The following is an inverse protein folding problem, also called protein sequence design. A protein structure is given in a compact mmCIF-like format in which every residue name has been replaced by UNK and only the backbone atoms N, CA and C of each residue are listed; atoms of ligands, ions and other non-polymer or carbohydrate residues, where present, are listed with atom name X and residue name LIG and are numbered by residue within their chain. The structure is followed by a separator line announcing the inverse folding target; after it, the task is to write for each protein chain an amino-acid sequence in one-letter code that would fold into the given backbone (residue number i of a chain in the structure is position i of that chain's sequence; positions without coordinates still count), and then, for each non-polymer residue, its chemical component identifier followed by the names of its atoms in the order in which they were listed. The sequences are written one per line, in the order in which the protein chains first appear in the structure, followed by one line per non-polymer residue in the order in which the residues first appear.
data_IF_991654985370
#
_entry.id   IF_991654985370
#
_cell.length_a   1.000
_cell.length_b   1.000
_cell.length_c   1.000
_cell.angle_alpha   90.00
_cell.angle_beta   90.00
_cell.angle_gamma   90.00
#
_symmetry.space_group_name_H-M   'P 1'
#
loop_
_entity.id
_entity.type
_entity.pdbx_description
1 polymer ?
#
# COMPACT_ATOMS: atom_id res chain seq x y z
N UNK A 1 -61.99 -9.78 16.71
CA UNK A 1 -61.08 -10.38 16.13
C UNK A 1 -60.26 -9.15 16.19
N UNK A 2 -59.35 -9.15 17.07
CA UNK A 2 -57.50 -7.85 16.84
C UNK A 2 -56.79 -8.72 16.01
N UNK A 3 -55.89 -7.72 14.77
CA UNK A 3 -54.99 -8.58 13.77
C UNK A 3 -53.56 -8.36 14.70
N UNK A 4 -53.45 -9.60 14.20
CA UNK A 4 -51.83 -10.03 14.93
C UNK A 4 -50.59 -9.27 14.50
N UNK A 5 -50.47 -8.36 15.19
CA UNK A 5 -48.83 -7.80 14.46
C UNK A 5 -48.23 -8.79 14.03
N UNK A 6 -47.48 -8.76 12.65
CA UNK A 6 -46.44 -9.32 11.88
C UNK A 6 -45.23 -8.38 13.20
N UNK A 7 -44.57 -10.11 13.42
CA UNK A 7 -43.36 -9.52 13.78
C UNK A 7 -42.25 -9.25 12.81
N UNK A 8 -41.55 -8.08 12.44
CA UNK A 8 -40.44 -7.58 11.65
C UNK A 8 -39.51 -9.02 11.76
N UNK A 9 -38.70 -9.29 10.58
CA UNK A 9 -37.51 -10.30 10.46
C UNK A 9 -37.20 -9.37 10.56
N UNK A 10 -36.09 -9.45 11.93
CA UNK A 10 -34.65 -9.32 11.88
C UNK A 10 -33.63 -9.33 10.98
N UNK A 11 -33.01 -8.23 10.24
CA UNK A 11 -32.24 -8.25 9.41
C UNK A 11 -30.81 -9.35 9.64
N UNK A 12 -31.19 -10.28 8.74
CA UNK A 12 -29.92 -11.39 8.99
C UNK A 12 -28.51 -10.60 8.25
N UNK A 13 -27.39 -10.17 9.44
CA UNK A 13 -26.44 -9.64 9.04
C UNK A 13 -25.58 -10.46 8.15
N UNK A 14 -25.88 -10.13 6.60
CA UNK A 14 -24.55 -10.61 5.94
C UNK A 14 -23.35 -10.20 5.96
N UNK A 15 -22.40 -11.02 6.40
CA UNK A 15 -21.09 -11.14 6.50
C UNK A 15 -20.32 -9.97 5.12
N UNK A 16 -20.81 -9.09 4.74
CA UNK A 16 -20.25 -8.24 3.47
C UNK A 16 -18.88 -7.63 3.73
N UNK A 17 -18.19 -8.40 2.83
CA UNK A 17 -16.91 -7.89 2.88
C UNK A 17 -16.68 -6.07 3.08
N UNK A 18 -15.65 -5.78 3.72
CA UNK A 18 -15.23 -4.05 4.23
C UNK A 18 -15.41 -3.60 2.44
N UNK A 19 -14.78 -4.34 1.27
CA UNK A 19 -15.15 -3.69 -0.02
C UNK A 19 -16.23 -3.40 -0.69
N UNK A 20 -16.93 -4.48 -0.71
CA UNK A 20 -18.65 -4.55 -1.09
C UNK A 20 -19.50 -3.63 -0.48
N UNK A 21 -19.16 -3.37 1.47
CA UNK A 21 -20.28 -2.66 2.01
C UNK A 21 -19.99 -0.83 1.28
N UNK A 22 -18.50 -0.45 1.07
CA UNK A 22 -18.09 0.40 0.50
C UNK A 22 -18.92 0.82 -0.88
N UNK A 23 -18.62 -0.17 -1.39
CA UNK A 23 -18.98 -0.50 -3.02
C UNK A 23 -20.45 0.35 -2.86
N UNK A 24 -21.36 -0.33 -2.07
CA UNK A 24 -22.71 0.28 -2.07
C UNK A 24 -23.33 1.44 -1.17
N UNK A 25 -22.54 1.69 -0.25
CA UNK A 25 -22.69 3.03 0.78
C UNK A 25 -21.93 3.81 0.21
N UNK A 26 -22.07 4.22 -0.99
CA UNK A 26 -21.35 5.58 -1.95
C UNK A 26 -21.57 6.98 -0.85
N UNK A 27 -22.14 7.09 -0.16
CA UNK A 27 -23.16 8.39 0.50
C UNK A 27 -22.31 8.59 1.72
N UNK A 28 -21.91 7.27 2.37
CA UNK A 28 -22.07 7.75 4.45
C UNK A 28 -20.76 8.52 4.46
N UNK A 29 -20.74 9.41 5.66
CA UNK A 29 -20.43 10.42 6.29
C UNK A 29 -20.32 11.60 5.58
N UNK A 30 -21.12 12.44 3.99
CA UNK A 30 -20.84 13.56 3.84
C UNK A 30 -19.56 14.02 2.67
N UNK A 31 -18.84 13.25 2.37
CA UNK A 31 -17.68 13.04 2.14
C UNK A 31 -17.56 13.66 0.25
N UNK A 32 -18.11 14.93 -0.40
CA UNK A 32 -18.27 15.26 -1.32
C UNK A 32 -16.54 16.09 -1.22
N UNK A 33 -15.17 15.42 -1.99
CA UNK A 33 -14.38 16.68 -2.61
C UNK A 33 -13.09 15.81 -3.66
N UNK A 34 -13.73 15.90 -4.54
CA UNK A 34 -12.74 16.23 -5.52
C UNK A 34 -11.12 15.21 -6.16
N UNK A 35 -11.11 14.63 -5.47
CA UNK A 35 -10.46 13.48 -5.72
C UNK A 35 -11.12 11.68 -5.44
N UNK A 36 -11.36 11.21 -6.59
CA UNK A 36 -12.54 10.40 -6.75
C UNK A 36 -12.58 9.44 -5.48
N UNK A 37 -12.21 9.22 -4.26
CA UNK A 37 -12.09 8.66 -3.10
C UNK A 37 -11.36 8.88 -2.07
N UNK A 38 -11.45 10.54 -1.55
CA UNK A 38 -11.16 10.60 -0.36
C UNK A 38 -11.27 9.92 1.13
N UNK A 39 -11.40 8.13 0.93
CA UNK A 39 -12.03 7.92 1.77
C UNK A 39 -11.13 6.84 2.85
N UNK A 40 -10.05 6.90 2.51
CA UNK A 40 -9.10 5.80 3.28
C UNK A 40 -9.09 5.76 4.56
N UNK A 41 -8.40 7.10 5.24
CA UNK A 41 -8.73 7.42 6.67
C UNK A 41 -10.03 6.98 7.33
N UNK A 42 -11.11 7.30 6.51
CA UNK A 42 -12.51 7.40 7.02
C UNK A 42 -13.18 6.05 7.13
N UNK A 43 -12.60 5.02 6.14
CA UNK A 43 -13.58 3.82 6.08
C UNK A 43 -12.60 3.10 7.32
N UNK A 44 -11.49 3.21 7.76
CA UNK A 44 -10.56 2.09 8.53
C UNK A 44 -11.93 3.34 9.84
N UNK A 45 -11.97 4.28 10.19
CA UNK A 45 -13.14 4.78 11.03
C UNK A 45 -14.20 4.24 10.93
N UNK A 46 -14.88 4.48 10.00
CA UNK A 46 -16.29 3.58 9.88
C UNK A 46 -16.17 1.97 10.21
N UNK A 47 -14.99 1.34 10.08
CA UNK A 47 -14.71 -0.30 9.78
C UNK A 47 -14.92 -0.43 11.19
N UNK A 48 -13.87 0.73 12.36
CA UNK A 48 -13.39 0.55 13.61
C UNK A 48 -14.89 0.34 14.26
N UNK A 49 -16.04 1.85 14.12
CA UNK A 49 -17.17 1.92 14.95
C UNK A 49 -18.29 0.84 14.17
N UNK A 50 -17.91 -0.07 13.37
CA UNK A 50 -19.07 -1.13 12.97
C UNK A 50 -18.52 -2.63 13.96
N UNK A 51 -17.66 -2.36 13.57
CA UNK A 51 -16.85 -3.66 14.44
C UNK A 51 -17.14 -4.14 15.24
N UNK A 52 -16.15 -2.81 16.45
CA UNK A 52 -15.88 -2.69 17.42
C UNK A 52 -16.96 -1.65 18.54
N UNK A 53 -17.62 -0.81 17.55
CA UNK A 53 -18.56 0.32 18.20
C UNK A 53 -18.14 1.34 19.54
N UNK A 54 -16.89 1.12 19.01
CA UNK A 54 -16.15 1.68 20.35
C UNK A 54 -15.83 3.04 19.54
N UNK A 55 -15.66 3.97 20.52
CA UNK A 55 -14.92 5.46 20.30
C UNK A 55 -13.41 5.51 19.65
N UNK A 56 -13.22 6.71 18.72
CA UNK A 56 -11.35 6.48 18.57
C UNK A 56 -11.31 8.24 19.03
N UNK A 57 -9.46 7.94 19.16
CA UNK A 57 -9.22 9.06 20.02
C UNK A 57 -7.76 9.55 18.94
N UNK A 58 -8.27 10.95 18.79
CA UNK A 58 -6.96 11.88 18.44
C UNK A 58 -6.56 12.61 18.94
N UNK A 59 -5.21 12.80 18.65
CA UNK A 59 -4.27 13.40 19.29
C UNK A 59 -3.41 14.72 18.14
N UNK A 60 -3.57 15.90 18.87
CA UNK A 60 -2.47 16.45 17.23
C UNK A 60 -1.79 17.91 18.01
N UNK A 61 -0.65 18.49 17.52
CA UNK A 61 -0.28 19.65 18.18
C UNK A 61 0.47 20.12 16.53
N UNK A 62 0.60 21.27 16.44
CA UNK A 62 1.37 21.90 15.55
C UNK A 62 2.51 22.62 15.95
N UNK A 63 3.76 22.30 15.04
CA UNK A 63 5.20 22.89 15.84
C UNK A 63 5.11 24.53 16.37
N UNK A 64 5.39 24.32 17.72
CA UNK A 64 5.73 25.49 18.58
C UNK A 64 4.74 25.50 19.57
N UNK A 65 3.59 24.38 18.96
CA UNK A 65 2.48 24.94 20.03
C UNK A 65 2.30 24.55 21.40
N UNK A 66 2.27 25.43 22.80
CA UNK A 66 1.95 25.19 23.66
C UNK A 66 0.74 24.40 24.53
N UNK A 67 0.05 24.20 23.37
CA UNK A 67 -1.14 23.11 23.63
C UNK A 67 -0.93 21.76 22.64
N UNK A 68 -1.36 20.87 23.04
CA UNK A 68 -2.32 19.95 21.95
C UNK A 68 -3.52 19.16 22.08
N UNK A 69 -4.32 19.48 20.98
CA UNK A 69 -5.48 19.01 21.08
C UNK A 69 -5.68 17.27 21.24
N UNK A 70 -6.90 17.25 21.58
CA UNK A 70 -6.96 15.60 22.58
C UNK A 70 -8.90 15.41 22.09
N UNK A 71 -8.86 14.38 21.23
CA UNK A 71 -10.27 13.98 20.87
C UNK A 71 -10.86 13.16 21.39
N UNK A 72 -11.81 12.66 21.44
CA UNK A 72 -12.44 11.11 21.78
C UNK A 72 -13.78 11.66 20.79
N UNK A 73 -14.11 11.08 19.58
CA UNK A 73 -15.29 10.85 18.82
C UNK A 73 -14.96 9.56 18.16
N UNK A 74 -16.57 9.22 17.84
CA UNK A 74 -17.04 8.40 16.88
C UNK A 74 -17.91 8.87 15.92
N UNK A 75 -18.62 7.82 15.17
CA UNK A 75 -19.47 8.82 14.10
C UNK A 75 -20.88 7.55 14.13
N UNK A 76 -21.49 8.64 14.09
CA UNK A 76 -23.41 8.27 13.58
C UNK A 76 -23.53 7.40 12.32
N UNK A 77 -23.22 6.03 11.64
CA UNK A 77 -23.17 6.16 11.14
C UNK A 77 -24.78 6.10 9.76
N UNK A 78 -25.39 6.17 10.64
CA UNK A 78 -26.86 6.25 10.38
C UNK A 78 -27.10 7.65 9.83
N UNK A 79 -27.34 8.84 11.02
CA UNK A 79 -27.02 9.97 10.34
C UNK A 79 -26.16 11.12 10.19
N UNK A 80 -25.00 10.11 9.42
CA UNK A 80 -23.74 10.43 8.98
C UNK A 80 -22.94 11.86 9.52
N UNK A 81 -23.14 11.78 11.06
CA UNK A 81 -22.55 13.11 11.92
C UNK A 81 -21.49 12.55 12.22
N UNK A 82 -20.55 13.44 13.11
CA UNK A 82 -19.31 12.70 13.79
C UNK A 82 -20.11 13.15 15.10
N UNK A 83 -19.94 12.42 16.60
CA UNK A 83 -20.51 12.39 17.77
C UNK A 83 -19.50 12.57 18.88
N UNK A 84 -18.68 13.63 18.77
CA UNK A 84 -17.73 13.92 19.95
C UNK A 84 -18.17 13.93 21.24
N UNK A 85 -17.57 13.21 21.83
CA UNK A 85 -17.11 12.33 23.54
C UNK A 85 -16.67 13.63 24.07
N UNK A 86 -15.46 13.93 23.97
CA UNK A 86 -14.38 14.66 24.67
C UNK A 86 -13.78 15.20 23.26
N UNK A 87 -13.62 16.87 24.00
CA UNK A 87 -12.49 18.05 23.47
C UNK A 87 -11.87 18.77 24.56
N UNK A 88 -10.47 18.44 25.03
CA UNK A 88 -9.47 19.15 25.37
C UNK A 88 -8.19 19.65 25.15
N UNK A 89 -7.61 20.64 25.73
CA UNK A 89 -6.61 20.90 25.40
C UNK A 89 -5.45 20.83 26.40
N UNK A 90 -4.80 19.57 25.75
CA UNK A 90 -3.84 19.41 26.77
C UNK A 90 -2.70 20.55 27.22
N UNK A 91 -1.54 20.40 28.08
CA UNK A 91 -0.18 21.16 27.57
C UNK A 91 0.54 20.37 27.03
N UNK A 92 1.56 21.23 26.81
CA UNK A 92 3.17 20.36 25.71
C UNK A 92 3.85 20.63 26.03
N UNK A 93 4.38 20.31 26.96
CA UNK A 93 5.57 20.91 27.73
C UNK A 93 6.59 19.82 27.05
N UNK A 94 6.78 19.10 26.38
CA UNK A 94 7.50 18.39 25.29
C UNK A 94 7.63 18.96 24.13
N UNK A 95 7.15 20.05 23.25
CA UNK A 95 7.10 20.45 22.62
C UNK A 95 6.31 19.00 21.62
N UNK A 96 6.14 18.47 21.68
CA UNK A 96 5.59 17.46 20.41
C UNK A 96 4.73 18.10 19.51
N UNK A 97 4.85 17.50 18.16
CA UNK A 97 4.10 18.08 17.10
C UNK A 97 3.51 16.48 15.93
N UNK A 98 2.93 16.78 15.38
CA UNK A 98 2.07 15.57 14.59
C UNK A 98 0.52 15.57 14.90
N UNK A 99 0.07 14.46 14.41
CA UNK A 99 -1.26 13.95 14.33
C UNK A 99 -1.07 12.58 14.80
N UNK A 100 -1.90 11.91 15.72
CA UNK A 100 -2.07 10.52 16.39
C UNK A 100 -3.55 10.06 16.57
N UNK A 101 -3.88 9.12 15.72
CA UNK A 101 -5.25 8.24 15.69
C UNK A 101 -5.49 7.01 15.89
N UNK A 102 -6.09 6.71 17.23
CA UNK A 102 -5.94 5.06 17.81
C UNK A 102 -7.51 4.96 17.69
N UNK A 103 -7.64 3.63 16.73
CA UNK A 103 -8.98 3.26 16.72
C UNK A 103 -8.40 1.53 17.22
N UNK A 104 -9.71 1.07 17.37
CA UNK A 104 -9.99 -0.35 17.44
C UNK A 104 -10.74 -1.11 16.98
N UNK A 105 -10.16 -2.14 16.16
CA UNK A 105 -10.76 -2.65 14.66
C UNK A 105 -10.87 -4.32 15.42
N UNK A 106 -11.57 -4.69 14.82
CA UNK A 106 -11.79 -6.36 14.86
C UNK A 106 -10.24 -6.97 13.18
N UNK A 107 -9.85 -7.69 13.69
CA UNK A 107 -9.27 -8.58 12.72
C UNK A 107 -8.31 -9.47 12.77
N UNK A 108 -7.82 -10.47 11.68
CA UNK A 108 -6.99 -11.59 12.28
C UNK A 108 -5.83 -11.52 12.08
N UNK A 109 -4.86 -11.44 13.03
CA UNK A 109 -3.29 -10.89 13.06
C UNK A 109 -2.31 -11.56 12.52
N UNK A 110 -3.11 -12.93 12.96
CA UNK A 110 -2.04 -14.12 11.96
C UNK A 110 -2.07 -13.82 10.86
N UNK A 111 -3.49 -13.74 10.39
CA UNK A 111 -3.21 -13.76 8.71
C UNK A 111 -2.90 -12.81 7.80
N UNK A 112 -2.77 -11.57 8.61
CA UNK A 112 -2.80 -10.23 8.14
C UNK A 112 -0.98 -9.91 8.49
N UNK A 113 -0.40 -10.09 9.79
CA UNK A 113 0.66 -9.57 10.00
C UNK A 113 2.24 -9.92 8.77
N UNK A 114 2.05 -10.84 8.14
CA UNK A 114 2.82 -11.32 7.49
C UNK A 114 2.72 -9.83 5.99
N UNK A 115 1.25 -9.76 5.46
CA UNK A 115 1.08 -8.55 4.71
C UNK A 115 1.33 -7.30 5.08
N UNK A 116 0.79 -7.08 6.72
CA UNK A 116 1.42 -5.68 6.96
C UNK A 116 3.07 -5.43 6.88
N UNK A 117 4.03 -6.28 7.73
CA UNK A 117 5.20 -6.35 7.34
C UNK A 117 5.86 -6.00 6.24
N UNK A 118 5.55 -6.90 5.04
CA UNK A 118 5.44 -6.85 3.61
C UNK A 118 5.40 -5.28 3.22
N UNK A 119 3.96 -4.84 3.16
CA UNK A 119 3.40 -3.43 2.93
C UNK A 119 4.85 -2.81 3.54
N UNK A 120 4.59 -2.43 4.64
CA UNK A 120 6.06 -1.58 5.56
C UNK A 120 7.28 -1.77 5.27
N UNK A 121 7.74 -2.84 4.78
CA UNK A 121 8.90 -3.23 4.12
C UNK A 121 8.92 -2.23 2.74
N UNK A 122 7.82 -2.40 2.27
CA UNK A 122 7.88 -2.04 0.47
C UNK A 122 7.71 -0.45 0.64
N UNK A 123 7.25 -0.04 1.11
CA UNK A 123 6.96 1.55 1.07
C UNK A 123 8.18 2.20 2.05
N UNK A 124 9.39 1.44 2.65
CA UNK A 124 10.67 1.84 3.12
C UNK A 124 11.98 2.24 1.78
N UNK A 125 11.38 0.85 0.71
CA UNK A 125 12.36 1.05 -0.38
C UNK A 125 12.09 2.49 -0.90
N UNK A 126 10.32 2.88 -1.25
CA UNK A 126 10.14 3.91 -2.06
C UNK A 126 10.44 5.25 -1.68
N UNK A 127 10.64 5.38 -0.26
CA UNK A 127 11.03 6.45 0.49
C UNK A 127 12.01 6.26 1.72
N UNK A 128 13.26 6.82 1.13
CA UNK A 128 14.75 6.53 1.67
C UNK A 128 14.46 8.04 2.40
N UNK A 129 14.28 9.02 2.55
CA UNK A 129 13.97 9.95 3.52
C UNK A 129 12.85 9.84 4.97
N UNK A 130 12.36 8.73 4.75
CA UNK A 130 11.19 8.11 5.53
C UNK A 130 11.69 6.96 6.84
N UNK A 131 11.75 7.19 7.59
CA UNK A 131 11.89 6.19 8.84
C UNK A 131 10.38 5.89 9.10
N UNK A 132 9.95 4.54 8.99
CA UNK A 132 8.76 3.35 9.67
C UNK A 132 9.47 2.62 11.19
N UNK A 133 9.02 3.01 12.12
CA UNK A 133 8.50 1.75 13.36
C UNK A 133 7.61 1.29 13.27
N UNK A 134 7.54 0.14 13.35
CA UNK A 134 6.28 -0.78 13.81
C UNK A 134 6.39 -1.79 14.98
N UNK A 135 5.31 -1.54 15.73
CA UNK A 135 5.21 -1.91 17.13
C UNK A 135 4.20 -3.17 17.22
N UNK A 136 4.05 -4.09 17.37
CA UNK A 136 3.29 -5.21 17.80
C UNK A 136 3.19 -5.61 19.04
N UNK A 137 2.39 -5.46 20.48
CA UNK A 137 2.00 -6.00 21.66
C UNK A 137 1.24 -7.21 21.66
N UNK A 138 1.30 -8.24 22.05
CA UNK A 138 0.61 -9.26 22.23
C UNK A 138 0.19 -9.20 23.91
N UNK A 139 -0.81 -10.04 24.20
CA UNK A 139 -0.95 -10.56 25.49
C UNK A 139 -0.02 -10.66 25.98
N UNK A 140 0.96 -11.96 25.23
CA UNK A 140 2.42 -12.25 25.62
C UNK A 140 3.37 -11.65 24.64
N UNK A 141 4.73 -11.75 25.69
CA UNK A 141 5.54 -10.49 25.14
C UNK A 141 6.50 -11.51 24.31
N UNK A 142 6.30 -12.92 23.92
CA UNK A 142 6.88 -13.82 23.56
C UNK A 142 6.18 -13.64 22.04
N UNK A 143 5.38 -13.35 22.12
CA UNK A 143 4.68 -12.87 20.12
C UNK A 143 4.96 -11.67 20.18
N UNK A 144 4.90 -10.61 21.06
CA UNK A 144 4.78 -8.98 20.45
C UNK A 144 6.45 -9.19 19.52
N UNK A 145 6.47 -7.98 18.55
CA UNK A 145 7.37 -7.67 17.69
C UNK A 145 7.72 -6.25 17.68
N UNK A 146 9.26 -5.85 17.45
CA UNK A 146 9.55 -4.40 17.14
C UNK A 146 9.95 -4.25 15.91
N UNK A 147 9.98 -3.73 14.99
CA UNK A 147 10.33 -3.76 14.12
C UNK A 147 10.72 -2.46 13.44
N UNK A 148 11.73 -2.01 12.80
CA UNK A 148 12.25 -0.55 12.10
C UNK A 148 12.52 -0.35 10.70
N UNK A 149 11.57 -0.01 9.90
CA UNK A 149 12.03 0.09 8.83
C UNK A 149 12.92 1.49 8.11
N UNK A 150 14.01 1.09 7.96
CA UNK A 150 14.96 1.95 7.28
C UNK A 150 15.77 1.58 5.92
N UNK A 151 16.19 2.54 5.40
CA UNK A 151 16.95 3.00 3.85
C UNK A 151 16.78 1.66 3.34
N UNK A 152 17.09 0.90 2.59
CA UNK A 152 17.57 0.23 1.64
C UNK A 152 18.28 -1.25 1.74
N UNK A 153 18.13 -2.14 2.78
CA UNK A 153 19.29 -3.12 2.98
C UNK A 153 19.35 -4.32 2.11
N UNK A 154 20.78 -4.57 1.72
CA UNK A 154 20.90 -5.41 0.36
C UNK A 154 20.20 -7.08 1.34
N UNK A 155 20.17 -7.07 2.39
CA UNK A 155 19.69 -8.60 2.88
C UNK A 155 17.99 -8.18 2.78
N UNK A 156 17.27 -7.79 1.66
CA UNK A 156 15.84 -7.99 1.92
C UNK A 156 15.69 -8.42 0.45
N UNK A 157 15.90 -8.73 -0.52
CA UNK A 157 16.01 -8.59 -1.57
C UNK A 157 16.41 -10.26 -1.60
N UNK A 158 17.88 -10.38 -1.09
CA UNK A 158 18.51 -11.76 -0.67
C UNK A 158 17.66 -12.59 -0.21
N UNK A 159 16.68 -12.48 0.45
CA UNK A 159 15.59 -13.66 0.88
C UNK A 159 14.09 -13.77 -0.27
N UNK A 160 14.19 -12.98 -1.47
CA UNK A 160 13.63 -13.47 -2.51
C UNK A 160 13.13 -15.21 -3.08
N UNK A 161 12.26 -15.76 -3.50
CA UNK A 161 12.34 -16.75 -4.07
C UNK A 161 12.98 -16.80 -5.21
N UNK A 162 13.28 -18.25 -6.05
CA UNK A 162 13.95 -18.65 -7.14
C UNK A 162 12.69 -18.07 -8.29
N UNK A 163 13.69 -17.20 -9.18
CA UNK A 163 12.99 -16.51 -10.20
C UNK A 163 12.38 -15.68 -10.48
N UNK A 164 11.66 -14.90 -10.82
CA UNK A 164 11.11 -13.51 -10.89
C UNK A 164 10.50 -12.88 -10.09
N UNK A 165 10.71 -11.90 -9.42
CA UNK A 165 9.97 -11.13 -8.32
C UNK A 165 9.26 -10.13 -8.27
N UNK A 166 8.11 -9.84 -8.85
CA UNK A 166 7.83 -8.70 -9.32
C UNK A 166 6.92 -7.65 -8.20
N UNK A 167 7.90 -6.47 -7.92
CA UNK A 167 7.18 -5.52 -6.93
C UNK A 167 6.18 -4.10 -7.73
N UNK A 168 5.59 -3.92 -7.30
CA UNK A 168 4.60 -3.57 -8.07
C UNK A 168 4.23 -2.23 -7.37
N UNK A 169 4.16 -1.17 -7.69
CA UNK A 169 3.95 0.82 -6.94
C UNK A 169 2.97 1.10 -8.31
N UNK A 170 2.25 1.91 -7.04
CA UNK A 170 1.27 3.21 -8.04
C UNK A 170 1.05 4.36 -6.82
N UNK A 171 1.45 5.14 -7.82
CA UNK A 171 1.30 6.62 -6.64
C UNK A 171 2.44 6.25 -5.69
N UNK A 172 3.46 5.81 -5.46
CA UNK A 172 4.16 5.86 -4.56
C UNK A 172 3.73 5.08 -3.52
N UNK A 173 2.56 3.85 -3.64
CA UNK A 173 2.07 3.25 -2.76
C UNK A 173 2.04 1.91 -3.25
N UNK A 174 2.40 0.29 -2.49
CA UNK A 174 2.74 -0.66 -3.23
C UNK A 174 1.61 -1.05 -2.97
N UNK A 175 1.67 -2.10 -4.39
CA UNK A 175 0.33 -3.38 -4.14
C UNK A 175 0.45 -4.20 -3.80
N UNK A 176 -0.03 -4.98 -2.98
CA UNK A 176 0.45 -6.35 -2.64
C UNK A 176 -0.69 -7.52 -2.36
N UNK A 177 -2.02 -7.39 -3.04
CA UNK A 177 -2.96 -8.66 -3.50
C UNK A 177 -2.87 -8.23 -5.09
N UNK A 178 -3.49 -9.06 -5.27
CA UNK A 178 -4.35 -9.81 -7.06
C UNK A 178 -3.14 -9.61 -7.98
N UNK A 179 -1.93 -9.46 -7.58
CA UNK A 179 -0.79 -8.99 -8.85
C UNK A 179 -0.76 -10.40 -9.48
N UNK A 180 -1.28 -10.97 -9.90
CA UNK A 180 -1.95 -12.25 -11.12
C UNK A 180 -2.59 -11.58 -12.19
N UNK A 181 -3.18 -10.39 -11.98
CA UNK A 181 -3.88 -9.91 -12.78
C UNK A 181 -3.38 -8.68 -13.21
N UNK A 182 -2.61 -8.34 -12.10
CA UNK A 182 -1.90 -6.43 -12.83
C UNK A 182 -0.85 -6.47 -14.02
N UNK A 183 -1.36 -5.70 -14.94
CA UNK A 183 -0.17 -4.69 -15.95
C UNK A 183 1.32 -5.06 -15.70
N UNK A 184 2.07 -5.02 -14.67
CA UNK A 184 3.15 -4.59 -14.36
C UNK A 184 3.58 -6.52 -14.41
N UNK A 185 2.98 -7.11 -13.29
CA UNK A 185 3.11 -8.70 -13.41
C UNK A 185 3.00 -9.60 -14.82
N UNK A 186 1.98 -9.38 -15.19
CA UNK A 186 1.78 -9.71 -16.53
C UNK A 186 3.11 -9.11 -17.48
N UNK A 187 3.28 -8.40 -17.60
CA UNK A 187 4.26 -7.28 -18.47
C UNK A 187 5.61 -8.50 -18.56
N UNK A 188 5.84 -8.32 -17.10
CA UNK A 188 7.34 -9.07 -16.62
C UNK A 188 7.66 -10.30 -17.08
N UNK A 189 6.07 -11.46 -16.67
CA UNK A 189 6.28 -12.46 -16.60
C UNK A 189 6.02 -12.99 -17.73
N UNK A 190 5.00 -12.44 -18.65
CA UNK A 190 4.71 -12.92 -20.07
C UNK A 190 5.06 -12.15 -21.42
N UNK A 191 5.83 -11.33 -21.14
CA UNK A 191 6.12 -10.05 -22.32
C UNK A 191 7.24 -10.11 -22.95
N UNK A 192 8.14 -10.06 -21.35
CA UNK A 192 9.59 -9.98 -21.65
C UNK A 192 10.59 -11.11 -21.64
N UNK A 193 10.87 -11.29 -22.89
CA UNK A 193 12.18 -12.35 -22.85
C UNK A 193 13.27 -12.34 -22.41
N UNK A 194 13.04 -13.06 -21.20
CA UNK A 194 14.68 -12.69 -20.35
C UNK A 194 15.67 -13.78 -20.41
N UNK A 195 15.41 -15.11 -21.77
CA UNK A 195 16.46 -15.75 -21.91
C UNK A 195 17.20 -14.34 -23.09
N UNK A 196 16.78 -14.03 -23.69
CA UNK A 196 18.00 -13.23 -24.51
C UNK A 196 18.62 -11.95 -24.10
N UNK A 197 18.30 -12.09 -22.51
CA UNK A 197 19.67 -11.03 -21.94
C UNK A 197 20.13 -12.40 -20.46
N UNK A 198 20.23 -13.52 -21.23
CA UNK A 198 20.86 -14.34 -20.41
C UNK A 198 20.44 -14.90 -18.96
N UNK A 199 18.87 -14.44 -19.00
CA UNK A 199 18.29 -14.47 -17.38
C UNK A 199 17.47 -15.86 -17.64
N UNK A 200 17.23 -16.82 -16.63
CA UNK A 200 16.71 -17.95 -16.66
C UNK A 200 15.26 -17.40 -15.30
N UNK A 201 14.27 -17.35 -15.90
CA UNK A 201 13.36 -16.90 -15.52
C UNK A 201 12.79 -17.81 -13.94
N UNK A 202 13.18 -18.86 -13.87
CA UNK A 202 12.37 -19.71 -12.95
C UNK A 202 14.07 -20.33 -11.62
N UNK A 203 15.09 -19.86 -11.93
CA UNK A 203 16.21 -20.50 -11.00
C UNK A 203 17.09 -19.05 -10.94
N UNK A 204 17.21 -17.73 -11.53
CA UNK A 204 17.53 -16.46 -11.78
C UNK A 204 17.16 -15.56 -10.51
N UNK A 205 17.09 -15.25 -9.38
CA UNK A 205 17.10 -14.18 -8.57
C UNK A 205 16.70 -12.59 -9.00
N UNK A 206 15.73 -12.55 -9.55
CA UNK A 206 15.40 -10.99 -10.32
C UNK A 206 14.18 -10.24 -9.72
N UNK A 207 14.62 -9.15 -8.82
CA UNK A 207 13.54 -8.60 -8.22
C UNK A 207 13.39 -7.56 -8.86
N UNK A 208 12.45 -7.00 -9.71
CA UNK A 208 11.71 -6.45 -10.80
C UNK A 208 10.89 -5.33 -9.71
N UNK A 209 11.34 -4.01 -10.25
CA UNK A 209 10.23 -3.01 -8.73
C UNK A 209 9.94 -1.61 -10.30
N UNK A 210 8.36 -1.95 -10.30
CA UNK A 210 8.05 -0.96 -11.25
C UNK A 210 6.95 0.18 -10.41
N UNK A 211 7.18 1.28 -10.71
CA UNK A 211 6.29 2.38 -10.24
C UNK A 211 5.65 3.09 -11.03
N UNK A 212 4.22 2.97 -11.00
CA UNK A 212 3.56 3.98 -12.25
C UNK A 212 3.23 4.78 -11.59
N UNK A 213 2.94 6.31 -12.33
CA UNK A 213 2.52 7.04 -10.94
C UNK A 213 1.90 8.39 -12.57
N UNK A 214 0.74 8.35 -11.91
CA UNK A 214 -0.51 9.23 -12.82
C UNK A 214 -1.42 10.22 -12.00
N UNK A 215 -2.11 11.36 -12.27
CA UNK A 215 -3.42 11.84 -12.08
C UNK A 215 -4.67 10.92 -11.98
N UNK A 216 -4.27 9.89 -12.93
CA UNK A 216 -5.46 9.14 -13.10
C UNK A 216 -5.20 7.47 -13.28
N UNK A 217 -4.98 6.75 -12.30
CA UNK A 217 -4.57 5.25 -12.47
C UNK A 217 -6.04 4.58 -12.86
N UNK A 218 -6.06 3.75 -13.40
CA UNK A 218 -7.09 2.41 -13.84
C UNK A 218 -7.11 1.38 -13.25
N UNK A 219 -7.09 1.55 -11.90
CA UNK A 219 -7.44 0.36 -10.68
C UNK A 219 -8.43 -0.26 -11.20
N UNK A 220 -8.27 -1.67 -10.91
CA UNK A 220 -9.34 -2.83 -10.84
C UNK A 220 -9.95 -2.44 -9.69
N UNK A 221 -11.27 -3.01 -9.09
CA UNK A 221 -11.59 -3.35 -8.08
C UNK A 221 -11.54 -2.15 -7.14
N UNK A 222 -12.54 -2.00 -6.24
CA UNK A 222 -12.66 -1.12 -5.06
C UNK A 222 -11.57 -0.71 -4.02
N UNK A 223 -10.87 -2.19 -3.80
CA UNK A 223 -9.44 -1.85 -3.07
C UNK A 223 -8.26 -1.22 -3.82
N UNK A 224 -8.71 -0.97 -4.71
CA UNK A 224 -7.14 -0.31 -5.56
C UNK A 224 -5.89 -0.82 -5.20
N UNK A 225 -5.74 -2.41 -5.95
CA UNK A 225 -4.93 -3.35 -5.67
C UNK A 225 -3.94 -4.15 -7.02
N UNK A 226 -4.66 -4.00 -7.93
CA UNK A 226 -3.86 -3.77 -9.38
C UNK A 226 -4.80 -2.80 -10.19
N UNK A 227 -3.81 -3.02 -11.50
CA UNK A 227 -4.03 -2.42 -12.54
C UNK A 227 -4.05 -3.24 -13.56
N UNK A 228 -5.50 -3.07 -14.08
CA UNK A 228 -5.72 -4.32 -15.43
C UNK A 228 -4.90 -3.53 -16.84
N UNK A 229 -4.78 -4.83 -17.67
CA UNK A 229 -3.82 -4.73 -19.00
C UNK A 229 -4.69 -4.61 -19.90
N UNK A 230 -6.00 -3.61 -19.59
CA UNK A 230 -6.47 -3.57 -20.84
C UNK A 230 -6.03 -2.15 -21.54
N UNK A 231 -5.31 -1.22 -20.85
CA UNK A 231 -4.55 -0.21 -21.69
C UNK A 231 -3.61 -0.18 -21.88
N UNK A 232 -3.40 -0.52 -23.58
CA UNK A 232 -1.86 -0.94 -24.13
C UNK A 232 -0.86 -0.15 -23.75
N UNK A 233 -0.92 1.56 -24.06
CA UNK A 233 -0.22 2.49 -23.34
C UNK A 233 0.59 2.21 -22.33
N UNK A 234 0.12 1.60 -21.20
CA UNK A 234 0.32 1.19 -20.01
C UNK A 234 0.85 -0.13 -19.93
N UNK A 235 0.69 -0.93 -21.06
CA UNK A 235 1.27 -2.38 -21.37
C UNK A 235 2.67 -1.61 -22.02
N UNK A 236 2.71 -0.96 -23.28
CA UNK A 236 3.63 -0.60 -24.11
C UNK A 236 4.89 0.23 -22.80
N UNK A 237 4.13 1.43 -22.37
CA UNK A 237 5.19 1.82 -21.04
C UNK A 237 6.14 1.16 -20.10
N UNK A 238 5.27 0.29 -19.57
CA UNK A 238 6.20 -0.75 -18.89
C UNK A 238 6.73 -1.92 -19.33
N UNK A 239 6.46 -2.33 -20.46
CA UNK A 239 7.57 -2.80 -20.98
C UNK A 239 8.48 -2.10 -21.80
N UNK A 240 8.56 -1.18 -22.34
CA UNK A 240 9.43 -0.65 -22.44
C UNK A 240 10.77 -0.09 -21.18
N UNK A 241 9.80 0.61 -20.23
CA UNK A 241 10.79 0.84 -19.05
C UNK A 241 11.58 -0.41 -18.27
N UNK A 242 11.01 -1.76 -18.58
CA UNK A 242 11.73 -2.83 -18.43
C UNK A 242 12.92 -3.00 -19.06
N UNK A 243 12.45 -2.68 -20.56
CA UNK A 243 13.51 -2.99 -21.60
C UNK A 243 14.79 -2.08 -21.77
N UNK A 244 14.57 -1.05 -21.10
CA UNK A 244 15.24 0.11 -20.98
C UNK A 244 16.32 -0.17 -20.05
N UNK A 245 16.10 -0.70 -19.00
CA UNK A 245 17.37 -0.91 -17.90
C UNK A 245 17.73 -2.61 -18.20
N UNK A 246 17.03 -3.28 -18.98
CA UNK A 246 17.38 -4.74 -19.44
C UNK A 246 19.04 -3.94 -20.61
N UNK A 247 19.17 -3.17 -21.14
CA UNK A 247 20.27 -2.57 -22.21
C UNK A 247 21.38 -2.49 -20.93
N UNK A 248 21.17 -1.79 -19.91
CA UNK A 248 22.15 -1.91 -18.65
C UNK A 248 22.78 -3.12 -18.45
N UNK A 249 21.92 -4.13 -18.08
CA UNK A 249 22.09 -5.37 -17.76
C UNK A 249 23.07 -5.98 -18.57
N UNK A 250 22.71 -5.87 -19.94
CA UNK A 250 23.88 -6.57 -21.23
C UNK A 250 25.08 -5.78 -20.89
N UNK A 251 25.33 -4.85 -20.57
CA UNK A 251 26.92 -3.90 -20.71
C UNK A 251 27.03 -3.95 -19.21
N UNK A 252 26.56 -4.15 -18.01
CA UNK A 252 26.81 -4.57 -16.78
C UNK A 252 28.16 -5.82 -16.28
N UNK A 253 26.69 -7.10 -17.24
CA UNK A 253 27.38 -8.57 -17.17
C UNK A 253 28.85 -8.24 -17.94
N UNK A 254 28.97 -7.35 -18.50
CA UNK A 254 30.17 -7.35 -19.06
C UNK A 254 31.49 -7.14 -18.45
N UNK A 255 30.81 -6.59 -17.21
CA UNK A 255 32.08 -5.89 -16.29
C UNK A 255 32.51 -6.08 -14.86
N UNK A 256 31.23 -7.19 -14.42
CA UNK A 256 31.38 -7.59 -12.54
C UNK A 256 30.41 -8.75 -12.87
N UNK A 257 31.34 -9.60 -12.05
CA UNK A 257 30.23 -10.96 -11.17
C UNK A 257 29.83 -10.22 -9.91
N UNK A 258 29.35 -9.40 -9.51
CA UNK A 258 28.37 -8.33 -8.69
C UNK A 258 27.12 -7.89 -8.36
N UNK A 259 26.73 -7.83 -7.24
CA UNK A 259 25.02 -7.30 -7.36
C UNK A 259 24.77 -6.12 -8.00
N UNK A 260 24.51 -5.67 -9.55
CA UNK A 260 24.03 -5.17 -9.99
C UNK A 260 22.76 -4.09 -9.94
N UNK A 261 23.34 -3.06 -9.98
CA UNK A 261 21.60 -2.05 -9.12
C UNK A 261 21.73 -1.23 -11.09
N UNK A 262 20.82 -1.33 -11.11
CA UNK A 262 20.09 -0.69 -12.51
C UNK A 262 19.14 0.37 -12.30
N UNK A 263 19.52 1.87 -12.00
CA UNK A 263 18.13 2.58 -12.49
C UNK A 263 18.44 3.13 -13.67
N UNK A 264 17.15 4.13 -14.23
CA UNK A 264 17.35 4.45 -15.30
C UNK A 264 17.99 5.57 -15.39
N UNK A 265 19.36 5.84 -15.79
CA UNK A 265 20.53 6.58 -15.86
C UNK A 265 20.83 8.16 -16.32
N UNK A 266 19.26 8.71 -16.79
CA UNK A 266 18.59 9.86 -16.86
C UNK A 266 17.30 9.69 -17.14
N UNK A 267 16.45 11.20 -17.24
CA UNK A 267 15.31 11.64 -18.03
C UNK A 267 15.51 11.90 -19.39
N UNK A 268 16.64 11.70 -19.76
CA UNK A 268 16.60 12.05 -21.76
C UNK A 268 16.35 10.52 -22.08
N UNK A 269 14.74 10.27 -22.55
CA UNK A 269 14.83 9.47 -23.82
C UNK A 269 14.10 10.68 -24.73
N UNK A 270 14.06 10.22 -26.13
CA UNK A 270 13.39 11.12 -27.01
C UNK A 270 11.91 11.40 -27.17
N UNK A 271 11.29 10.84 -25.13
CA UNK A 271 9.85 11.10 -25.53
C UNK A 271 9.97 12.03 -24.42
N UNK A 272 9.99 13.06 -24.53
CA UNK A 272 9.62 14.37 -23.34
C UNK A 272 9.25 13.98 -21.91
N UNK A 273 10.00 15.40 -20.99
CA UNK A 273 9.44 15.11 -19.93
C UNK A 273 8.15 14.90 -19.06
N UNK A 274 7.06 14.08 -19.80
CA UNK A 274 5.39 14.33 -19.63
C UNK A 274 5.49 12.86 -19.37
N UNK A 275 6.19 11.73 -19.64
CA UNK A 275 6.28 9.87 -19.70
C UNK A 275 7.06 9.90 -18.09
N UNK A 276 6.93 10.87 -17.42
CA UNK A 276 8.51 10.36 -15.96
C UNK A 276 7.37 9.33 -14.67
N UNK A 277 6.86 7.84 -15.69
CA UNK A 277 6.42 6.92 -14.25
C UNK A 277 7.92 6.67 -14.14
N UNK A 278 8.32 6.64 -12.89
CA UNK A 278 9.64 6.66 -12.22
C UNK A 278 10.01 5.00 -11.84
N UNK A 279 10.01 4.59 -12.72
CA UNK A 279 10.51 2.83 -12.87
C UNK A 279 12.13 2.86 -13.45
N UNK A 280 12.61 1.66 -13.14
CA UNK A 280 12.55 0.50 -12.05
C UNK A 280 14.04 0.53 -11.47
N UNK A 281 13.90 -0.13 -10.45
CA UNK A 281 15.45 -0.87 -9.80
C UNK A 281 15.17 -1.84 -10.21
N UNK A 282 16.50 -3.19 -11.19
CA UNK A 282 16.53 -4.18 -11.58
C UNK A 282 17.50 -4.65 -10.24
N UNK A 283 17.20 -5.52 -9.94
CA UNK A 283 18.50 -6.22 -8.92
C UNK A 283 18.71 -7.55 -9.25
N UNK A 284 19.16 -7.93 -10.45
CA UNK A 284 19.97 -9.08 -10.34
C UNK A 284 20.86 -9.38 -8.77
N UNK A 285 20.34 -10.56 -8.22
CA UNK A 285 21.17 -11.59 -6.99
C UNK A 285 21.39 -12.95 -8.48
N UNK A 286 22.56 -12.49 -9.19
CA UNK A 286 23.27 -13.35 -9.68
C UNK A 286 24.20 -14.19 -8.32
N UNK A 287 23.50 -15.06 -7.57
CA UNK A 287 23.94 -16.25 -7.07
C UNK A 287 24.89 -17.68 -7.40
N UNK A 288 25.91 -17.91 -8.11
CA UNK A 288 26.05 -19.08 -9.02
C UNK A 288 26.18 -19.90 -7.42
N UNK A 289 25.84 -20.96 -6.82
CA UNK A 289 26.86 -21.63 -6.12
C UNK A 289 27.50 -22.59 -7.44
#
# INVERSE_FOLDING_TARGET
MAPKAKAAKADELVQKSPAEFFAENKNIAGFDNVRKFGLGAKMALIWSKMTTGLPFEIASARPGSATRSHYLLDIDIHRNEPNVHLEEQLPNPDGWHGSVLSLTIEGNWTYYRPKVIRYLRQIAVITPYAQFSFAYKAEDDRNSMRCMFRKLASSWITGAGSGINVYRFANRIPLLFEGGSDVITKTALRRINWSAYKIEQRTDKVGVFVSIVSTKIPFKGAGKEYIGDDVEEMVGAVKAAIQALEYQVLQGQTQAKELLYLAPLTARHSHGPELHANAAVLRLAVGFT
#
